data_IF_376706888649
#
_entry.id   IF_376706888649
#
_cell.length_a   1.000
_cell.length_b   1.000
_cell.length_c   1.000
_cell.angle_alpha   90.00
_cell.angle_beta   90.00
_cell.angle_gamma   90.00
#
_symmetry.space_group_name_H-M   'P 1'
#
loop_
_entity.id
_entity.type
_entity.pdbx_description
1 polymer ?
#
# COMPACT_ATOMS: atom_id res chain seq x y z
N UNK A 1 33.32 18.90 4.64
CA UNK A 1 32.13 18.23 5.43
C UNK A 1 32.10 16.73 4.63
N UNK A 2 32.57 15.71 5.33
CA UNK A 2 32.02 14.49 5.22
C UNK A 2 30.66 14.08 5.19
N UNK A 3 30.55 13.84 3.93
CA UNK A 3 29.19 13.07 3.85
C UNK A 3 29.12 11.95 4.43
N UNK A 4 28.78 11.28 5.29
CA UNK A 4 28.74 9.49 5.66
C UNK A 4 26.95 9.45 5.02
N UNK A 5 27.67 8.46 4.08
CA UNK A 5 27.32 7.89 3.07
C UNK A 5 26.88 6.54 3.34
N UNK A 6 25.81 6.03 4.24
CA UNK A 6 25.49 4.54 4.94
C UNK A 6 25.78 3.36 3.70
N UNK A 7 25.86 1.91 4.55
CA UNK A 7 26.70 1.11 4.00
C UNK A 7 26.09 0.85 2.88
N UNK A 8 24.64 0.67 2.77
CA UNK A 8 23.51 0.12 2.00
C UNK A 8 23.34 0.85 0.41
N UNK A 9 24.79 2.15 0.05
CA UNK A 9 24.84 2.61 -0.93
C UNK A 9 26.12 2.68 -1.12
N UNK A 10 26.84 1.55 -0.61
CA UNK A 10 27.96 1.07 -1.37
C UNK A 10 27.81 -0.03 -2.20
N UNK A 11 26.56 -0.89 -2.13
CA UNK A 11 26.36 -2.31 -2.67
C UNK A 11 25.37 -1.76 -4.10
N UNK A 12 25.84 -2.48 -5.12
CA UNK A 12 25.54 -1.83 -6.53
C UNK A 12 23.80 -2.87 -6.43
N UNK A 13 22.94 -2.47 -5.16
CA UNK A 13 22.03 -3.16 -5.58
C UNK A 13 20.60 -2.02 -5.85
N UNK A 14 19.53 -2.28 -6.18
CA UNK A 14 18.43 -1.61 -6.48
C UNK A 14 17.88 -0.60 -4.72
N UNK A 15 17.78 0.25 -5.03
CA UNK A 15 17.43 0.79 -3.92
C UNK A 15 15.58 0.93 -3.87
N UNK A 16 15.61 0.93 -2.78
CA UNK A 16 13.74 1.39 -2.66
C UNK A 16 13.51 2.52 -2.50
N UNK A 17 12.85 3.48 -3.99
CA UNK A 17 12.73 4.91 -3.71
C UNK A 17 11.14 4.80 -3.30
N UNK A 18 10.64 6.05 -3.40
CA UNK A 18 9.27 6.10 -3.11
C UNK A 18 8.26 5.97 -4.16
N UNK A 19 8.49 5.48 -5.15
CA UNK A 19 7.62 5.50 -6.64
C UNK A 19 7.49 3.76 -6.59
N UNK A 20 8.66 2.94 -6.06
CA UNK A 20 9.08 1.57 -6.30
C UNK A 20 7.91 1.14 -4.87
N UNK A 21 8.01 1.89 -3.79
CA UNK A 21 7.70 1.20 -2.75
C UNK A 21 5.93 1.47 -3.07
N UNK A 22 5.56 2.65 -3.66
CA UNK A 22 3.92 2.61 -4.12
C UNK A 22 3.53 1.59 -5.22
N UNK A 23 4.29 1.12 -5.88
CA UNK A 23 4.05 0.36 -6.82
C UNK A 23 4.35 -1.38 -6.16
N UNK A 24 5.20 -1.80 -5.55
CA UNK A 24 4.67 -3.03 -4.69
C UNK A 24 4.29 -2.87 -3.88
N UNK A 25 3.62 -1.79 -3.17
CA UNK A 25 2.00 -1.94 -2.25
C UNK A 25 0.91 -1.87 -3.52
N UNK A 26 0.64 -1.44 -4.36
CA UNK A 26 -0.20 -1.94 -5.56
C UNK A 26 0.13 -3.10 -5.41
N UNK A 27 0.63 -3.72 -5.97
CA UNK A 27 0.73 -4.97 -6.50
C UNK A 27 0.46 -6.01 -5.58
N UNK A 28 1.49 -6.12 -4.35
CA UNK A 28 0.76 -7.03 -3.44
C UNK A 28 -0.77 -6.87 -2.50
N UNK A 29 -1.43 -5.15 -3.00
CA UNK A 29 -2.60 -5.28 -2.24
C UNK A 29 -3.47 -5.92 -3.51
N UNK A 30 -3.04 -5.44 -4.77
CA UNK A 30 -3.71 -6.60 -5.72
C UNK A 30 -3.75 -7.74 -5.79
N UNK A 31 -2.60 -7.96 -5.89
CA UNK A 31 -2.58 -10.04 -5.86
C UNK A 31 -3.62 -10.29 -4.29
N UNK A 32 -3.16 -10.28 -3.20
CA UNK A 32 -4.10 -10.64 -2.24
C UNK A 32 -5.63 -10.39 -2.73
N UNK A 33 -5.94 -9.48 -3.41
CA UNK A 33 -7.48 -9.59 -3.64
C UNK A 33 -7.67 -10.63 -4.88
N UNK A 34 -6.95 -10.37 -5.65
CA UNK A 34 -7.01 -11.55 -6.31
C UNK A 34 -7.08 -13.04 -5.86
N UNK A 35 -6.29 -13.47 -4.86
CA UNK A 35 -5.65 -14.51 -4.78
C UNK A 35 -6.86 -14.77 -3.05
N UNK A 36 -6.78 -14.32 -2.50
CA UNK A 36 -7.59 -14.26 -1.23
C UNK A 36 -8.78 -13.09 -0.59
N UNK A 37 -10.18 -13.67 -1.62
CA UNK A 37 -11.22 -13.34 -1.32
C UNK A 37 -12.36 -12.84 -0.06
N UNK A 38 -11.21 -13.90 0.77
CA UNK A 38 -11.88 -13.96 2.74
C UNK A 38 -11.25 -12.68 3.15
N UNK A 39 -9.99 -12.26 2.78
CA UNK A 39 -9.23 -11.20 3.44
C UNK A 39 -8.69 -9.96 2.71
N UNK A 40 -8.58 -10.06 1.80
CA UNK A 40 -8.90 -8.82 0.75
C UNK A 40 -8.46 -7.40 1.39
N UNK A 41 -8.06 -6.86 0.49
CA UNK A 41 -7.28 -5.00 0.66
C UNK A 41 -7.78 -4.56 1.83
N UNK A 42 -9.73 -4.20 2.18
CA UNK A 42 -9.84 -3.91 3.10
C UNK A 42 -9.68 -4.51 4.10
N UNK A 43 -10.20 -6.15 4.04
CA UNK A 43 -9.77 -6.49 5.62
C UNK A 43 -8.56 -6.59 5.98
N UNK A 44 -7.65 -6.83 5.14
CA UNK A 44 -6.52 -6.29 5.19
C UNK A 44 -5.74 -5.20 6.37
N UNK A 45 -6.33 -3.85 5.40
CA UNK A 45 -6.63 -2.47 5.89
C UNK A 45 -7.57 -2.24 7.08
N UNK A 46 -8.56 -3.15 7.66
CA UNK A 46 -8.60 -2.88 8.67
C UNK A 46 -8.23 -3.54 9.89
N UNK A 47 -7.20 -4.51 9.66
CA UNK A 47 -6.53 -5.46 10.33
C UNK A 47 -4.79 -4.12 10.68
N UNK A 48 -4.55 -3.44 9.50
CA UNK A 48 -3.56 -2.35 9.97
C UNK A 48 -4.00 -1.48 10.77
N UNK A 49 -5.32 -1.01 10.48
CA UNK A 49 -6.11 0.58 11.50
C UNK A 49 -6.23 -0.17 12.50
N UNK A 50 -5.89 0.05 13.78
CA UNK A 50 -6.29 -0.17 15.11
C UNK A 50 -7.33 0.82 15.56
N UNK A 51 -8.26 1.85 14.55
CA UNK A 51 -8.81 2.35 14.69
C UNK A 51 -9.12 3.47 15.35
N UNK A 52 -8.04 4.16 15.98
CA UNK A 52 -7.35 4.83 17.11
C UNK A 52 -8.03 6.42 16.80
N UNK A 53 -7.35 7.04 15.47
CA UNK A 53 -7.72 8.01 15.80
C UNK A 53 -9.38 8.48 14.17
N UNK A 54 -9.47 9.63 14.75
CA UNK A 54 -10.82 9.75 13.86
C UNK A 54 -10.55 9.47 11.89
N UNK A 55 -9.05 9.83 11.56
CA UNK A 55 -9.23 10.07 10.09
C UNK A 55 -8.90 8.07 9.35
N UNK A 56 -8.55 7.57 10.38
CA UNK A 56 -8.60 6.21 10.16
C UNK A 56 -10.43 5.47 10.80
N UNK A 57 -10.64 6.07 11.39
CA UNK A 57 -12.28 5.62 11.11
C UNK A 57 -13.29 6.41 10.22
N UNK A 58 -12.52 7.59 10.19
CA UNK A 58 -13.50 7.98 8.61
C UNK A 58 -13.09 6.93 7.11
N UNK A 59 -12.22 6.46 6.85
CA UNK A 59 -11.23 5.96 6.04
C UNK A 59 -11.96 4.61 6.25
N UNK A 60 -12.32 3.72 7.31
CA UNK A 60 -12.57 2.66 7.38
C UNK A 60 -14.28 2.60 7.24
N UNK A 61 -14.99 3.65 7.77
CA UNK A 61 -15.96 3.98 7.18
C UNK A 61 -16.64 3.78 5.67
N UNK A 62 -15.89 4.89 5.16
CA UNK A 62 -15.79 5.09 3.47
C UNK A 62 -15.02 3.95 3.06
N UNK A 63 -14.66 3.14 3.33
CA UNK A 63 -14.05 1.90 2.33
C UNK A 63 -15.04 0.64 2.86
N UNK A 64 -15.97 0.83 3.91
CA UNK A 64 -16.67 -0.42 3.93
C UNK A 64 -18.29 -0.15 3.09
N UNK A 65 -18.62 1.44 2.84
CA UNK A 65 -19.53 1.14 1.79
C UNK A 65 -19.06 1.12 0.57
N UNK A 66 -17.18 1.37 0.09
CA UNK A 66 -17.09 0.63 -1.21
C UNK A 66 -17.04 -0.87 -1.22
N UNK A 67 -16.60 -1.55 0.28
CA UNK A 67 -16.76 -3.30 0.31
C UNK A 67 -18.06 -3.20 -0.20
N UNK A 68 -19.06 -3.24 -0.25
CA UNK A 68 -19.96 -3.61 -1.29
C UNK A 68 -20.12 -3.52 -3.21
N UNK A 69 -19.24 -2.44 -3.39
CA UNK A 69 -18.93 -2.60 -4.49
C UNK A 69 -17.98 -3.56 -5.25
N UNK A 70 -17.12 -3.76 -4.75
CA UNK A 70 -15.86 -4.98 -3.98
C UNK A 70 -16.19 -5.80 -4.01
N UNK A 71 -17.25 -6.52 -3.76
CA UNK A 71 -17.60 -7.65 -3.40
C UNK A 71 -18.77 -8.60 -4.80
N UNK A 72 -19.36 -7.24 -5.27
CA UNK A 72 -19.78 -7.53 -6.65
C UNK A 72 -18.73 -7.63 -7.86
N UNK A 73 -17.85 -6.79 -7.98
CA UNK A 73 -16.48 -7.16 -8.88
C UNK A 73 -15.70 -7.92 -8.82
N UNK A 74 -15.46 -8.51 -7.56
CA UNK A 74 -14.18 -9.44 -7.55
C UNK A 74 -14.33 -10.61 -8.10
N UNK A 75 -15.76 -11.09 -8.36
CA UNK A 75 -16.28 -12.26 -8.88
C UNK A 75 -16.20 -12.66 -10.36
N UNK A 76 -15.56 -11.48 -10.81
CA UNK A 76 -15.29 -11.83 -12.27
C UNK A 76 -14.11 -11.86 -13.09
N UNK A 77 -13.16 -11.79 -12.39
CA UNK A 77 -11.26 -11.88 -12.96
C UNK A 77 -10.65 -12.79 -12.11
N UNK A 78 -10.78 -13.91 -13.61
CA UNK A 78 -9.70 -15.48 -13.65
C UNK A 78 -7.89 -14.79 -13.18
N UNK A 79 -7.54 -14.82 -12.29
CA UNK A 79 -6.17 -14.51 -12.03
C UNK A 79 -5.07 -15.18 -13.11
N UNK A 80 -4.07 -13.54 -13.91
CA UNK A 80 -3.35 -14.33 -14.34
C UNK A 80 -2.48 -15.21 -13.37
N UNK A 81 -1.36 -16.14 -14.08
CA UNK A 81 -0.92 -17.12 -12.86
C UNK A 81 0.04 -16.26 -11.94
N UNK A 82 -0.58 -16.22 -10.53
CA UNK A 82 0.09 -15.94 -9.54
C UNK A 82 0.77 -17.12 -9.06
N UNK A 83 1.78 -16.85 -8.39
CA UNK A 83 2.56 -18.26 -7.87
C UNK A 83 2.22 -18.28 -6.41
N UNK A 84 2.53 -19.28 -5.72
CA UNK A 84 2.77 -18.89 -4.17
C UNK A 84 4.00 -17.95 -3.96
N UNK A 85 4.80 -17.71 -4.31
CA UNK A 85 5.77 -17.00 -4.16
C UNK A 85 5.08 -15.20 -4.25
N UNK A 86 4.52 -15.26 -4.95
CA UNK A 86 3.72 -14.27 -4.94
C UNK A 86 3.16 -13.81 -3.84
N UNK A 87 2.17 -14.41 -3.69
CA UNK A 87 1.26 -14.73 -2.37
C UNK A 87 2.21 -14.62 -1.38
N UNK A 88 2.66 -15.56 -1.08
CA UNK A 88 3.79 -15.17 0.43
C UNK A 88 4.66 -13.19 0.14
N UNK A 89 5.27 -12.99 -0.57
CA UNK A 89 5.65 -11.71 -0.89
C UNK A 89 4.81 -10.92 -0.57
N UNK A 90 3.72 -10.68 -1.32
CA UNK A 90 2.46 -9.98 -1.18
C UNK A 90 1.98 -10.19 0.37
N UNK A 91 1.65 -10.82 1.06
CA UNK A 91 1.70 -11.32 2.24
C UNK A 91 2.36 -10.27 3.35
N UNK A 92 3.74 -10.56 3.31
CA UNK A 92 5.11 -10.30 3.96
C UNK A 92 4.54 -8.53 3.94
N UNK A 93 4.25 -7.75 2.58
CA UNK A 93 4.04 -6.57 2.92
C UNK A 93 2.87 -6.35 3.26
N UNK A 94 1.70 -6.79 3.66
CA UNK A 94 0.32 -6.37 3.76
C UNK A 94 0.28 -6.83 5.16
N UNK A 95 0.67 -7.53 5.46
CA UNK A 95 0.16 -8.34 7.08
C UNK A 95 1.70 -8.15 7.66
N UNK A 96 2.84 -8.57 6.97
CA UNK A 96 4.04 -8.54 8.19
C UNK A 96 4.50 -10.07 8.11
N UNK A 97 5.60 -10.07 8.96
CA UNK A 97 6.14 -11.24 8.73
C UNK A 97 6.58 -11.27 10.58
N UNK A 98 7.58 -12.42 11.41
CA UNK A 98 7.87 -12.04 12.69
C UNK A 98 9.26 -11.24 12.45
N UNK A 99 9.75 -10.88 11.71
CA UNK A 99 11.12 -10.52 11.34
C UNK A 99 10.97 -8.68 10.90
N UNK A 100 9.53 -8.75 10.45
CA UNK A 100 9.32 -7.42 9.70
C UNK A 100 7.73 -7.01 9.87
N UNK A 101 7.16 -6.05 10.82
CA UNK A 101 5.91 -5.35 10.67
C UNK A 101 5.32 -5.00 9.16
N UNK A 102 4.24 -5.14 9.21
CA UNK A 102 3.59 -5.07 8.04
C UNK A 102 3.95 -3.44 7.62
N UNK A 103 4.72 -3.10 6.25
CA UNK A 103 4.60 -1.36 5.85
C UNK A 103 4.22 -0.79 6.34
N UNK A 104 2.58 -0.69 5.67
CA UNK A 104 2.09 0.24 6.20
C UNK A 104 1.88 0.31 8.00
N UNK A 105 2.02 -0.67 8.81
CA UNK A 105 1.99 -0.20 10.58
C UNK A 105 2.69 0.16 11.08
N UNK A 106 3.93 0.26 10.20
CA UNK A 106 5.35 2.01 10.64
C UNK A 106 5.01 3.04 10.48
N UNK A 107 4.55 3.23 9.29
CA UNK A 107 3.72 4.86 9.40
C UNK A 107 3.00 5.31 10.74
N UNK A 108 2.92 6.66 10.74
CA UNK A 108 2.27 7.49 11.51
C UNK A 108 0.63 7.58 10.86
N UNK A 109 0.02 8.07 12.26
CA UNK A 109 -1.37 8.00 12.23
C UNK A 109 -1.94 8.80 11.23
N UNK A 110 -0.97 10.30 10.82
CA UNK A 110 -0.99 11.19 9.86
C UNK A 110 -1.16 10.68 8.32
N UNK A 111 0.40 9.70 8.35
CA UNK A 111 0.53 9.30 6.88
C UNK A 111 -0.08 8.39 6.36
N UNK A 112 -0.65 7.16 7.20
CA UNK A 112 -0.97 5.89 6.94
C UNK A 112 -2.36 5.86 6.22
N UNK A 113 -3.29 6.73 6.67
CA UNK A 113 -4.69 6.96 5.71
C UNK A 113 -4.58 7.26 4.49
N UNK A 114 -3.28 8.43 4.04
CA UNK A 114 -3.24 8.66 3.03
C UNK A 114 -2.93 7.93 2.29
N UNK A 115 -1.73 7.13 2.31
CA UNK A 115 -1.10 6.18 1.70
C UNK A 115 -1.98 5.09 1.44
N UNK A 116 -2.62 4.88 2.53
CA UNK A 116 -3.51 3.89 2.18
C UNK A 116 -4.56 4.10 1.06
N UNK A 117 -5.47 5.26 1.42
CA UNK A 117 -6.60 5.59 0.25
C UNK A 117 -5.93 5.71 -0.96
N UNK A 118 -4.36 6.35 -0.98
CA UNK A 118 -3.77 6.19 -2.24
C UNK A 118 -4.16 4.63 -2.97
N UNK A 119 -3.10 3.93 -2.48
CA UNK A 119 -3.36 2.04 -2.53
C UNK A 119 -4.34 1.66 -3.46
N UNK A 120 -5.26 1.75 -2.50
CA UNK A 120 -6.58 1.25 -2.62
C UNK A 120 -7.48 1.93 -4.20
N UNK A 121 -7.46 3.25 -4.00
CA UNK A 121 -7.75 4.10 -5.54
C UNK A 121 -6.43 2.75 -6.69
N UNK A 122 -5.81 3.27 -6.77
CA UNK A 122 -4.57 2.31 -7.74
C UNK A 122 -4.90 1.24 -7.94
N UNK A 123 -5.30 0.05 -7.02
CA UNK A 123 -5.34 -1.37 -6.63
C UNK A 123 -6.86 -1.09 -7.71
N UNK A 124 -7.63 -0.06 -7.42
CA UNK A 124 -8.78 -0.25 -8.09
C UNK A 124 -9.15 0.21 -9.11
N UNK A 125 -8.52 0.72 -9.98
CA UNK A 125 -8.08 0.92 -11.33
C UNK A 125 -7.32 0.09 -12.25
N UNK A 126 -6.68 -0.46 -11.56
CA UNK A 126 -5.75 -1.97 -12.18
C UNK A 126 -6.73 -3.25 -12.13
N UNK A 127 -8.00 -3.23 -11.02
CA UNK A 127 -8.93 -4.58 -11.29
C UNK A 127 -10.00 -3.75 -12.10
N UNK A 128 -9.84 -2.56 -12.73
CA UNK A 128 -10.67 -1.88 -13.35
C UNK A 128 -12.29 -1.16 -12.73
N UNK A 129 -12.25 -1.55 -11.37
CA UNK A 129 -13.68 -1.29 -10.21
C UNK A 129 -13.65 0.12 -10.62
N UNK A 130 -15.33 0.58 -11.04
CA UNK A 130 -15.93 1.52 -11.09
C UNK A 130 -15.58 2.57 -9.80
N UNK A 131 -14.79 3.39 -9.26
CA UNK A 131 -15.08 3.88 -8.05
C UNK A 131 -15.13 5.78 -7.58
N UNK A 132 -15.07 6.25 -7.13
CA UNK A 132 -15.15 7.73 -6.71
C UNK A 132 -13.18 7.97 -6.90
N UNK A 133 -12.98 9.34 -7.77
CA UNK A 133 -12.06 9.71 -7.94
C UNK A 133 -11.21 9.80 -6.66
N UNK A 134 -9.97 9.83 -6.78
CA UNK A 134 -9.05 10.67 -5.16
C UNK A 134 -9.54 12.09 -5.22
N UNK A 135 -9.85 13.15 -5.81
CA UNK A 135 -10.55 13.72 -5.55
C UNK A 135 -11.70 14.23 -4.77
N UNK A 136 -12.88 13.31 -5.18
CA UNK A 136 -13.69 13.51 -4.54
C UNK A 136 -13.70 13.05 -2.89
N UNK A 137 -12.91 11.73 -2.69
CA UNK A 137 -12.29 10.79 -1.65
C UNK A 137 -11.76 11.82 -0.65
N UNK A 138 -10.77 13.09 -1.52
CA UNK A 138 -9.89 13.78 -0.41
C UNK A 138 -11.32 14.92 0.35
N UNK A 139 -12.23 15.42 -0.85
CA UNK A 139 -13.18 16.43 -0.08
C UNK A 139 -14.26 15.91 0.77
N UNK A 140 -14.35 14.62 0.51
CA UNK A 140 -15.19 13.77 1.77
C UNK A 140 -14.19 13.71 3.13
N UNK A 141 -13.64 13.53 2.97
CA UNK A 141 -12.42 13.44 4.17
C UNK A 141 -11.94 14.67 4.51
N UNK A 142 -12.43 15.78 4.00
CA UNK A 142 -11.88 17.55 4.28
C UNK A 142 -10.08 17.09 4.05
N UNK A 143 -9.80 17.04 3.20
CA UNK A 143 -8.17 16.74 2.65
C UNK A 143 -8.07 17.37 1.90
N UNK A 144 -6.84 18.60 2.04
CA UNK A 144 -6.54 19.63 0.83
C UNK A 144 -5.77 18.52 -0.26
N UNK A 145 -6.42 18.37 -1.51
CA UNK A 145 -5.34 17.48 -2.90
C UNK A 145 -3.88 17.57 -2.78
N UNK A 146 -3.28 18.83 -2.75
CA UNK A 146 -1.89 19.14 -2.62
C UNK A 146 -1.13 18.60 -1.19
N UNK A 147 -1.72 18.20 -0.26
CA UNK A 147 -1.37 17.46 1.14
C UNK A 147 -1.32 16.51 1.08
N UNK A 148 -2.30 15.97 0.39
CA UNK A 148 -2.86 14.41 0.38
C UNK A 148 -1.33 13.99 -0.43
N UNK A 149 -0.92 14.41 -1.39
CA UNK A 149 0.36 13.82 -2.66
C UNK A 149 1.97 13.81 -1.78
N UNK A 150 1.36 15.22 -0.98
CA UNK A 150 2.85 15.33 -0.09
C UNK A 150 3.07 13.86 1.07
N UNK A 151 1.73 13.76 1.39
CA UNK A 151 1.72 12.97 2.52
C UNK A 151 1.96 11.01 1.96
N UNK A 152 1.55 11.24 0.55
CA UNK A 152 1.48 9.70 0.05
C UNK A 152 2.93 9.71 -0.42
N UNK A 153 3.70 10.79 -0.93
CA UNK A 153 5.70 10.65 -1.01
C UNK A 153 5.81 11.00 -0.18
N UNK A 154 6.28 11.27 0.82
CA UNK A 154 6.40 11.31 2.06
C UNK A 154 6.28 10.08 2.87
N UNK A 155 5.08 8.94 3.10
CA UNK A 155 4.67 8.07 3.82
C UNK A 155 5.67 6.91 3.11
N UNK A 156 5.72 7.12 1.66
CA UNK A 156 6.85 6.02 1.01
C UNK A 156 7.37 6.45 0.95
N UNK A 157 8.39 7.04 1.20
CA UNK A 157 9.98 7.52 1.37
C UNK A 157 10.49 7.44 2.59
N UNK A 158 9.61 7.16 3.67
CA UNK A 158 9.80 6.50 5.13
C UNK A 158 9.37 5.18 4.93
N UNK A 159 8.71 4.63 3.98
CA UNK A 159 9.19 2.71 3.84
C UNK A 159 10.22 2.72 3.57
N UNK A 160 10.49 3.35 2.33
CA UNK A 160 11.78 3.47 1.57
C UNK A 160 13.23 3.15 2.65
N UNK A 161 13.08 4.59 3.15
CA UNK A 161 13.94 4.19 3.54
C UNK A 161 14.59 3.67 4.74
N UNK A 162 13.30 2.94 5.62
CA UNK A 162 13.36 1.82 6.38
C UNK A 162 13.74 0.28 5.81
N UNK A 163 13.19 0.10 4.54
CA UNK A 163 13.73 -0.80 3.67
C UNK A 163 14.84 -1.20 3.46
N UNK A 164 15.49 -0.01 2.68
CA UNK A 164 16.85 -0.23 2.57
C UNK A 164 18.19 -0.03 3.74
N UNK A 165 17.44 0.98 4.71
CA UNK A 165 18.45 0.57 6.42
C UNK A 165 17.80 -1.24 6.55
N UNK A 166 16.84 -1.60 6.56
CA UNK A 166 16.69 -3.37 6.84
C UNK A 166 17.28 -3.88 5.95
N UNK A 167 17.96 -3.40 5.11
CA UNK A 167 18.46 -4.72 3.93
C UNK A 167 17.58 -5.27 3.00
N UNK A 168 16.27 -5.19 3.26
CA UNK A 168 15.52 -5.89 2.33
C UNK A 168 15.70 -5.40 1.00
N UNK A 169 16.13 -6.47 0.02
CA UNK A 169 16.26 -6.39 -1.53
C UNK A 169 14.83 -5.64 -2.44
N UNK A 170 15.05 -5.18 -2.98
CA UNK A 170 14.34 -4.29 -4.10
C UNK A 170 13.81 -5.37 -4.96
N UNK A 171 12.85 -6.12 -4.89
CA UNK A 171 12.06 -7.02 -5.88
C UNK A 171 11.36 -7.02 -7.21
N UNK A 172 11.28 -5.39 -7.28
CA UNK A 172 10.63 -5.22 -8.77
C UNK A 172 11.48 -5.61 -9.89
N UNK A 173 10.79 -6.64 -10.33
CA UNK A 173 11.76 -6.26 -11.92
C UNK A 173 11.05 -4.86 -12.83
N UNK A 174 11.78 -4.78 -13.35
CA UNK A 174 11.50 -3.18 -14.30
C UNK A 174 10.45 -3.62 -14.90
N UNK A 175 9.17 -3.46 -15.20
CA UNK A 175 7.78 -3.18 -16.14
C UNK A 175 8.69 -2.55 -17.40
N UNK A 176 8.93 -3.64 -18.08
CA UNK A 176 9.35 -2.89 -19.62
C UNK A 176 8.20 -2.51 -20.30
#
# INVERSE_FOLDING_TARGET
MNLHVPPYALIDRPLWTPDTVKEALVDAFATIERTTPRVGPTRAVQQIFRGKNPEEVALIRLLNDDQLAFLRAGAKQRPARVTPQDISQAEAVVLGTDEHPAWLATLDDEHRPKLVLWVLHEVGKDLGIRQKTLRQRCEQLRWAKRSFYRHVDSAAGKIAVRLNRDGIEAWLEPRR
#
